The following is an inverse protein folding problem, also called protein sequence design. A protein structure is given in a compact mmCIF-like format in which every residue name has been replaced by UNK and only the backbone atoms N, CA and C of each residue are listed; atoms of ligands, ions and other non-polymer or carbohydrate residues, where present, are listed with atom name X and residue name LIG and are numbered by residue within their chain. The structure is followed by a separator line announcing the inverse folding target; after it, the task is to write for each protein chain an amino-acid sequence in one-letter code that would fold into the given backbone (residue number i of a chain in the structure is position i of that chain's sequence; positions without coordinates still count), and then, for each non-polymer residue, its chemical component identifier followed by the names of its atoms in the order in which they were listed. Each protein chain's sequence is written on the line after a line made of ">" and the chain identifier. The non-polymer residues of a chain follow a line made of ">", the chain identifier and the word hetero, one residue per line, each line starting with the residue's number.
data_IF_983065188962
#
_entry.id   IF_983065188962
#
_cell.length_a   1.000
_cell.length_b   1.000
_cell.length_c   1.000
_cell.angle_alpha   90.00
_cell.angle_beta   90.00
_cell.angle_gamma   90.00
#
_symmetry.space_group_name_H-M   'P 1'
#
loop_
_entity.id
_entity.type
_entity.pdbx_description
1 polymer ?
#
# COMPACT_ATOMS: atom_id res chain seq x y z
N UNK A 1 -13.67 14.45 1.29
CA UNK A 1 -14.11 12.99 1.92
C UNK A 1 -13.32 12.03 2.46
N UNK A 2 -13.89 11.37 3.48
CA UNK A 2 -12.70 10.23 3.76
C UNK A 2 -12.27 9.37 3.22
N UNK A 3 -11.17 8.89 2.99
CA UNK A 3 -10.81 7.82 2.15
C UNK A 3 -11.37 6.29 2.04
N UNK A 4 -12.08 6.42 3.17
CA UNK A 4 -12.75 5.40 3.20
C UNK A 4 -14.17 5.49 2.63
N UNK A 5 -14.71 6.40 2.22
CA UNK A 5 -15.90 6.63 1.43
C UNK A 5 -15.37 6.39 -0.32
N UNK A 6 -14.15 6.81 -0.02
CA UNK A 6 -13.97 6.84 -1.80
C UNK A 6 -12.79 5.04 -2.13
N UNK A 7 -12.50 4.38 -1.45
CA UNK A 7 -12.30 2.71 -1.63
C UNK A 7 -11.68 2.48 -2.69
N UNK A 8 -12.55 2.88 -4.12
CA UNK A 8 -12.45 2.85 -5.69
C UNK A 8 -11.06 3.61 -5.83
N UNK A 9 -10.58 4.32 -5.42
CA UNK A 9 -9.39 5.47 -5.24
C UNK A 9 -8.73 4.97 -5.02
N UNK A 10 -8.14 3.76 -3.73
CA UNK A 10 -7.18 3.42 -3.26
C UNK A 10 -6.22 2.76 -4.06
N UNK A 11 -5.90 1.60 -4.75
CA UNK A 11 -5.29 1.53 -6.00
C UNK A 11 -4.61 2.78 -7.26
N UNK A 12 -5.88 3.54 -7.76
CA UNK A 12 -4.84 4.69 -8.11
C UNK A 12 -4.24 5.57 -6.93
N UNK A 13 -4.33 5.82 -5.64
CA UNK A 13 -3.58 6.72 -4.99
C UNK A 13 -2.77 5.80 -4.23
N UNK A 14 -2.49 4.65 -4.37
CA UNK A 14 -1.18 3.57 -4.08
C UNK A 14 -0.35 3.35 -5.21
N UNK A 15 -0.84 3.53 -6.49
CA UNK A 15 -0.18 3.64 -7.54
C UNK A 15 0.79 4.84 -8.02
N UNK A 16 0.13 5.93 -7.74
CA UNK A 16 0.76 7.16 -7.78
C UNK A 16 2.03 7.43 -6.49
N UNK A 17 1.11 6.81 -5.01
CA UNK A 17 2.64 6.80 -4.18
C UNK A 17 3.49 5.78 -4.79
N UNK A 18 3.58 4.22 -5.29
CA UNK A 18 4.37 3.93 -5.39
C UNK A 18 5.72 4.44 -6.74
N UNK A 19 4.75 5.44 -7.78
CA UNK A 19 5.27 6.03 -8.76
C UNK A 19 6.53 6.56 -7.97
N UNK A 20 5.69 7.71 -7.24
CA UNK A 20 6.62 8.92 -6.65
C UNK A 20 7.62 8.30 -5.72
N UNK A 21 7.31 7.27 -4.58
CA UNK A 21 8.53 6.98 -3.93
C UNK A 21 9.30 6.23 -4.34
N UNK A 22 9.27 5.45 -5.53
CA UNK A 22 10.23 4.33 -6.53
C UNK A 22 10.82 5.24 -6.71
N UNK A 23 11.09 6.83 -7.76
CA UNK A 23 11.90 7.41 -8.92
C UNK A 23 12.77 7.90 -7.25
N UNK A 24 11.84 8.39 -5.78
CA UNK A 24 12.99 9.39 -5.02
C UNK A 24 13.65 8.03 -4.62
N UNK A 25 13.62 7.02 -4.38
CA UNK A 25 14.24 5.75 -3.71
C UNK A 25 15.35 5.22 -4.92
N UNK A 26 14.98 5.60 -5.85
CA UNK A 26 15.92 5.23 -7.04
C UNK A 26 15.84 3.32 -7.01
N UNK A 27 14.90 3.52 -6.71
CA UNK A 27 14.19 1.68 -7.30
C UNK A 27 13.68 1.48 -8.29
N UNK A 28 13.80 0.13 -8.97
CA UNK A 28 13.68 -0.55 -9.97
C UNK A 28 12.17 -0.01 -10.33
N UNK A 29 11.69 -1.12 -11.66
CA UNK A 29 10.32 -1.05 -11.82
C UNK A 29 9.69 -2.03 -11.12
N UNK A 30 8.82 -1.74 -10.12
CA UNK A 30 8.21 -2.61 -8.86
C UNK A 30 6.85 -3.07 -9.52
N UNK A 31 6.70 -4.34 -9.43
CA UNK A 31 5.73 -5.00 -9.64
C UNK A 31 4.52 -5.05 -8.07
N UNK A 32 3.22 -5.55 -8.42
CA UNK A 32 2.43 -5.49 -7.10
C UNK A 32 1.50 -6.50 -6.90
N UNK A 33 1.15 -7.41 -5.82
CA UNK A 33 0.27 -8.39 -6.02
C UNK A 33 -1.26 -7.87 -6.06
N UNK A 34 -1.83 -8.57 -6.50
CA UNK A 34 -3.42 -8.55 -6.52
C UNK A 34 -3.80 -8.08 -4.64
N UNK A 35 -3.11 -9.24 -3.96
CA UNK A 35 -3.61 -9.25 -2.72
C UNK A 35 -2.73 -8.20 -1.76
N UNK A 36 -1.78 -7.43 -2.31
CA UNK A 36 -1.58 -6.30 -1.70
C UNK A 36 -2.49 -4.72 -1.83
N UNK A 37 -3.10 -5.00 -2.93
CA UNK A 37 -4.53 -3.88 -3.53
C UNK A 37 -5.43 -4.20 -2.86
N UNK A 38 -5.72 -5.36 -2.40
CA UNK A 38 -6.80 -5.96 -1.81
C UNK A 38 -7.12 -5.92 -0.31
N UNK A 39 -5.99 -5.97 0.56
CA UNK A 39 -5.60 -5.81 1.90
C UNK A 39 -5.47 -4.35 1.94
N UNK A 40 -4.67 -3.16 1.56
CA UNK A 40 -5.23 -1.58 1.05
C UNK A 40 -6.63 -1.35 1.12
N UNK A 41 -7.24 -2.08 0.25
CA UNK A 41 -8.59 -1.25 0.03
C UNK A 41 -9.76 -1.95 0.90
N UNK A 42 -9.30 -2.93 1.93
CA UNK A 42 -9.97 -3.63 3.10
C UNK A 42 -9.93 -2.76 4.12
N UNK A 43 -8.52 -1.90 4.14
CA UNK A 43 -8.87 -1.35 5.32
C UNK A 43 -9.29 -0.19 5.47
N UNK A 44 -9.54 0.36 6.92
CA UNK A 44 -10.44 1.59 6.74
C UNK A 44 -9.70 2.93 6.75
N UNK A 45 -8.22 3.22 7.12
CA UNK A 45 -7.69 4.56 6.98
C UNK A 45 -7.62 5.31 7.75
N UNK A 46 -8.12 5.52 8.79
CA UNK A 46 -8.31 6.92 9.79
C UNK A 46 -7.71 7.26 10.07
N UNK A 47 -6.49 7.78 9.39
CA UNK A 47 -5.41 9.49 9.18
C UNK A 47 -5.92 9.16 6.87
N UNK A 48 -6.57 8.46 6.45
CA UNK A 48 -7.22 8.81 4.94
C UNK A 48 -5.52 8.93 4.12
N UNK A 49 -5.79 9.70 3.40
CA UNK A 49 -4.39 9.69 2.65
C UNK A 49 -3.29 9.49 2.90
N UNK A 50 -2.79 10.50 3.96
CA UNK A 50 -1.82 10.68 4.44
C UNK A 50 -1.15 9.07 4.77
N UNK A 51 -2.17 8.23 6.02
CA UNK A 51 -2.15 7.13 6.20
C UNK A 51 -1.82 6.40 5.30
N UNK A 52 -2.51 6.06 3.88
CA UNK A 52 -2.16 5.30 2.65
C UNK A 52 -0.52 6.01 2.24
N UNK A 53 -0.34 6.88 1.87
CA UNK A 53 1.15 7.63 1.62
C UNK A 53 1.94 6.91 2.51
N UNK A 54 2.23 7.05 3.77
CA UNK A 54 2.82 6.40 4.53
C UNK A 54 2.91 5.49 5.01
N UNK A 55 2.33 4.17 4.86
CA UNK A 55 2.08 2.79 4.46
C UNK A 55 2.73 2.34 3.22
N UNK A 56 2.91 2.90 2.33
CA UNK A 56 3.17 2.48 1.05
C UNK A 56 4.50 2.70 0.78
N UNK A 57 5.18 4.35 1.33
CA UNK A 57 6.23 4.33 1.30
C UNK A 57 6.93 3.49 2.34
N UNK A 58 6.68 3.25 3.36
CA UNK A 58 7.01 1.98 4.19
C UNK A 58 7.49 0.48 3.61
N UNK A 59 6.59 0.74 2.91
CA UNK A 59 5.97 -1.08 1.57
C UNK A 59 7.27 -0.84 1.19
N UNK A 60 7.57 0.02 0.35
CA UNK A 60 8.82 0.32 -0.71
C UNK A 60 10.13 0.24 0.10
N UNK A 61 10.46 0.88 1.27
CA UNK A 61 11.53 1.03 2.66
C UNK A 61 11.51 -0.75 2.79
N UNK A 62 10.75 -1.82 3.01
CA UNK A 62 10.91 -2.86 2.94
C UNK A 62 11.30 -3.98 2.01
N UNK A 63 11.44 -3.59 0.90
CA UNK A 63 11.59 -4.17 -0.71
C UNK A 63 12.81 -4.85 -0.66
N UNK A 64 14.00 -4.19 0.01
CA UNK A 64 15.37 -4.55 0.34
C UNK A 64 15.51 -4.93 -1.72
N UNK A 65 15.87 -6.04 -1.92
CA UNK A 65 16.10 -6.48 -3.42
C UNK A 65 15.44 -7.02 -4.34
N UNK A 66 13.96 -7.65 -3.27
CA UNK A 66 13.34 -7.85 -4.05
C UNK A 66 12.61 -6.61 -5.14
N UNK A 67 11.50 -6.76 -6.02
CA UNK A 67 10.92 -6.37 -6.97
C UNK A 67 9.63 -6.26 -6.57
N UNK A 68 8.68 -6.78 -6.00
CA UNK A 68 7.69 -7.35 -5.89
C UNK A 68 7.10 -7.23 -4.73
N UNK A 69 5.76 -5.80 -4.24
CA UNK A 69 4.91 -5.63 -3.44
C UNK A 69 4.49 -6.71 -2.90
N UNK A 70 4.22 -7.72 -1.96
CA UNK A 70 3.31 -8.32 -1.71
C UNK A 70 3.08 -8.33 -0.28
N UNK A 71 1.90 -8.88 0.78
CA UNK A 71 1.36 -9.12 1.93
C UNK A 71 2.50 -8.86 2.92
N UNK A 72 3.82 -9.22 2.65
CA UNK A 72 4.66 -9.28 3.86
C UNK A 72 5.17 -8.02 3.71
N UNK A 73 5.51 -7.58 3.00
CA UNK A 73 5.59 -5.56 3.12
C UNK A 73 4.67 -4.96 3.54
N UNK A 74 3.39 -5.31 3.54
CA UNK A 74 2.44 -3.92 4.36
C UNK A 74 3.02 -3.84 6.01
N UNK A 75 2.29 -2.88 6.04
CA UNK A 75 2.03 -2.83 8.25
C UNK A 75 1.61 -3.57 8.49
N UNK A 76 2.04 -4.03 9.86
CA UNK A 76 0.96 -5.40 10.54
C UNK A 76 -0.55 -4.96 10.80
N UNK A 77 -1.02 -3.83 11.30
CA UNK A 77 -2.05 -3.22 11.81
C UNK A 77 -2.76 -3.65 10.30
N UNK A 78 -2.14 -3.35 8.79
CA UNK A 78 -3.08 -4.04 7.81
C UNK A 78 -3.20 -5.06 7.35
N UNK A 79 -1.85 -6.18 7.57
CA UNK A 79 -2.51 -7.48 7.10
C UNK A 79 -2.94 -7.80 8.83
N UNK A 80 -3.30 -7.59 9.74
CA UNK A 80 -3.93 -7.92 10.81
C UNK A 80 -5.23 -8.20 10.64
N UNK A 81 -5.88 -6.26 10.18
CA UNK A 81 -6.90 -6.33 10.06
C UNK A 81 -7.99 -7.04 8.59
N UNK A 82 -6.59 -7.58 7.29
CA UNK A 82 -7.35 -8.28 6.14
C UNK A 82 -6.97 -9.69 6.97
N UNK A 83 -6.19 -10.37 7.65
CA UNK A 83 -6.48 -11.91 8.42
C UNK A 83 -7.62 -12.58 8.86
N UNK A 84 -8.38 -10.78 9.70
CA UNK A 84 -9.82 -11.19 10.21
C UNK A 84 -10.92 -11.40 9.74
N UNK A 85 -10.60 -10.84 8.34
CA UNK A 85 -11.80 -10.52 7.40
C UNK A 85 -12.20 -11.73 6.45
N UNK A 86 -11.09 -12.46 6.79
CA UNK A 86 -11.00 -13.70 5.35
C UNK A 86 -11.13 -14.91 6.24
#
# INVERSE_FOLDING_TARGET
>A
PALRERIDDIPLLTNHFIAKYAQELKLPTITVTPAFYDALSQYAWRGNVRELSNAVERSLLMLEDEKELNLNHLPEKVINSYNYKT
#
